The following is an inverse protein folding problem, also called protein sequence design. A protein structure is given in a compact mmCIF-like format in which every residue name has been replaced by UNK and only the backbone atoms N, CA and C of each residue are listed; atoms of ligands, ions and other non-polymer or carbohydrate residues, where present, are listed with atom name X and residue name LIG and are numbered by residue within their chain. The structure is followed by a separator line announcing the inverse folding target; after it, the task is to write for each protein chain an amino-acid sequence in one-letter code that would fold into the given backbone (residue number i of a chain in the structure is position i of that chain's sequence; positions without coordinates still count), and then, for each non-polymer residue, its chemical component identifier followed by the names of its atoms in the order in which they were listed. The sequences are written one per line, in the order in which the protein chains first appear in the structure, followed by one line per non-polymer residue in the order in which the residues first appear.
data_IF_770449484778
#
_entry.id   IF_770449484778
#
_cell.length_a   1.000
_cell.length_b   1.000
_cell.length_c   1.000
_cell.angle_alpha   90.00
_cell.angle_beta   90.00
_cell.angle_gamma   90.00
#
_symmetry.space_group_name_H-M   'P 1'
#
loop_
_entity.id
_entity.type
_entity.pdbx_description
1 polymer ?
#
# COMPACT_ATOMS: atom_id res chain seq x y z
N UNK A 1 -1.94 -54.34 27.22
CA UNK A 1 -2.82 -53.94 26.29
C UNK A 1 -2.88 -52.28 25.45
N UNK A 2 -2.17 -51.77 24.70
CA UNK A 2 -1.81 -50.90 24.16
C UNK A 2 -2.63 -50.56 22.74
N UNK A 3 -3.40 -49.56 22.40
CA UNK A 3 -4.20 -49.40 21.79
C UNK A 3 -3.34 -48.51 20.89
N UNK A 4 -2.57 -48.23 19.88
CA UNK A 4 -2.14 -47.21 19.20
C UNK A 4 -2.91 -46.78 17.96
N UNK A 5 -3.11 -45.17 18.74
CA UNK A 5 -3.82 -44.30 18.02
C UNK A 5 -2.83 -44.06 16.84
N UNK A 6 -3.51 -44.68 15.52
CA UNK A 6 -2.86 -44.04 14.58
C UNK A 6 -4.24 -43.76 13.51
N UNK A 7 -4.82 -42.42 13.41
CA UNK A 7 -5.95 -42.32 12.13
C UNK A 7 -5.94 -40.55 11.76
N UNK A 8 -5.62 -40.27 12.82
CA UNK A 8 -5.96 -38.26 12.04
C UNK A 8 -4.61 -37.87 11.39
N UNK A 9 -3.32 -38.18 11.47
CA UNK A 9 -2.46 -37.39 10.72
C UNK A 9 -2.16 -37.87 9.53
N UNK A 10 -1.98 -39.08 8.93
CA UNK A 10 -1.95 -39.60 8.13
C UNK A 10 -3.47 -38.92 7.18
N UNK A 11 -4.39 -39.12 7.47
CA UNK A 11 -5.28 -38.53 6.10
C UNK A 11 -5.09 -36.61 5.68
N UNK A 12 -4.72 -35.94 7.07
CA UNK A 12 -4.69 -34.65 6.27
C UNK A 12 -2.58 -34.47 5.62
N UNK A 13 -1.80 -35.43 5.76
CA UNK A 13 -0.67 -35.38 5.05
C UNK A 13 -1.12 -35.47 3.87
N UNK A 14 -2.25 -36.46 2.92
CA UNK A 14 -2.74 -37.19 1.92
C UNK A 14 -3.27 -35.87 0.86
N UNK A 15 -4.36 -35.49 1.84
CA UNK A 15 -5.04 -34.25 1.06
C UNK A 15 -4.10 -33.35 0.95
N UNK A 16 -3.29 -32.62 1.61
CA UNK A 16 -2.40 -31.66 1.12
C UNK A 16 -1.29 -32.02 0.10
N UNK A 17 -0.92 -33.47 -0.35
CA UNK A 17 -0.06 -33.56 -0.93
C UNK A 17 -1.01 -33.76 -2.45
N UNK A 18 -2.28 -33.99 -2.56
CA UNK A 18 -3.07 -34.03 -3.86
C UNK A 18 -3.13 -32.44 -4.36
N UNK A 19 -3.16 -31.52 -3.39
CA UNK A 19 -2.58 -30.22 -4.15
C UNK A 19 -2.49 -29.61 -5.01
N UNK A 20 -0.59 -30.51 -5.12
CA UNK A 20 0.38 -29.81 -5.52
C UNK A 20 0.48 -30.43 -6.96
N UNK A 21 -0.69 -31.44 -7.79
CA UNK A 21 -0.40 -31.54 -8.46
C UNK A 21 -1.62 -30.88 -9.63
N UNK A 22 -1.69 -30.01 -9.61
CA UNK A 22 -2.75 -29.21 -10.69
C UNK A 22 -1.54 -28.66 -11.52
N UNK A 23 -1.19 -28.50 -13.46
CA UNK A 23 -1.07 -27.98 -13.64
C UNK A 23 -1.52 -26.46 -13.81
N UNK A 24 -0.50 -25.93 -13.22
CA UNK A 24 -0.49 -24.34 -13.22
C UNK A 24 -0.71 -23.67 -14.53
N UNK A 25 -1.43 -23.97 -15.14
CA UNK A 25 -1.82 -22.82 -16.35
C UNK A 25 -1.45 -21.10 -16.13
N UNK A 26 -0.56 -20.86 -16.10
CA UNK A 26 -0.06 -19.55 -15.92
C UNK A 26 -1.39 -18.61 -16.89
N UNK A 27 -2.14 -18.27 -14.99
CA UNK A 27 -2.64 -17.04 -15.70
C UNK A 27 -2.03 -15.82 -16.19
N UNK A 28 -2.11 -15.27 -17.54
CA UNK A 28 -1.22 -13.84 -17.71
C UNK A 28 -1.86 -12.65 -17.18
N UNK A 29 -2.51 -13.18 -16.62
CA UNK A 29 -3.31 -11.57 -16.21
C UNK A 29 -4.10 -11.69 -14.81
N UNK A 30 -4.64 -11.36 -13.66
CA UNK A 30 -4.94 -11.26 -12.80
C UNK A 30 -5.79 -10.01 -12.60
N UNK A 31 -6.65 -9.99 -11.75
CA UNK A 31 -7.38 -8.64 -11.57
C UNK A 31 -7.40 -8.82 -10.14
N UNK A 32 -7.51 -7.25 -9.85
CA UNK A 32 -7.50 -7.12 -7.79
C UNK A 32 -8.29 -5.69 -8.11
N UNK A 33 -9.44 -5.97 -7.43
CA UNK A 33 -10.60 -5.36 -6.97
C UNK A 33 -10.32 -4.49 -5.69
N UNK A 34 -11.28 -2.91 -5.82
CA UNK A 34 -11.46 -2.55 -4.87
C UNK A 34 -13.13 -2.48 -4.27
N UNK A 35 -13.10 -1.69 -2.91
CA UNK A 35 -14.81 -1.59 -2.48
C UNK A 35 -15.76 -1.30 -3.65
N UNK A 36 -17.16 -1.75 -3.57
CA UNK A 36 -17.99 -1.16 -4.59
C UNK A 36 -18.86 0.02 -4.48
N UNK A 37 -18.89 0.30 -5.42
CA UNK A 37 -20.28 1.50 -5.33
C UNK A 37 -21.33 0.69 -5.95
N UNK A 38 -22.37 1.05 -4.99
CA UNK A 38 -23.51 0.39 -5.46
C UNK A 38 -24.77 1.22 -4.53
N UNK A 39 -25.57 1.99 -6.07
CA UNK A 39 -26.70 2.96 -5.59
C UNK A 39 -28.06 2.12 -4.65
N UNK A 40 -27.78 0.93 -5.05
CA UNK A 40 -29.19 0.33 -4.89
C UNK A 40 -28.92 -0.16 -3.45
N UNK A 41 -28.22 -0.38 -2.56
CA UNK A 41 -27.81 -0.71 -1.34
C UNK A 41 -27.48 0.53 -0.80
N UNK A 42 -26.86 1.65 -1.18
CA UNK A 42 -26.71 3.06 -1.03
C UNK A 42 -25.39 2.79 -0.02
N UNK A 43 -24.50 1.87 -1.03
CA UNK A 43 -23.10 1.58 -0.57
C UNK A 43 -22.35 2.50 -0.92
N UNK A 44 -21.46 3.73 -0.55
CA UNK A 44 -20.57 4.69 -1.31
C UNK A 44 -19.11 4.35 -0.11
N UNK A 45 -18.18 3.82 -1.36
CA UNK A 45 -16.70 4.13 -0.67
C UNK A 45 -16.42 5.35 -0.36
N UNK A 46 -16.21 4.85 0.90
CA UNK A 46 -15.42 6.58 1.95
C UNK A 46 -14.47 6.28 2.44
N UNK A 47 -13.05 5.65 1.76
CA UNK A 47 -11.81 5.86 2.14
C UNK A 47 -11.33 7.21 3.14
N UNK A 48 -11.56 8.46 2.23
CA UNK A 48 -10.90 10.15 2.89
C UNK A 48 -11.86 9.99 3.78
N UNK A 49 -12.96 9.59 4.79
CA UNK A 49 -13.79 9.81 5.66
C UNK A 49 -14.67 11.65 5.51
N UNK A 50 -14.39 11.43 4.42
CA UNK A 50 -15.47 13.00 3.63
C UNK A 50 -16.60 12.44 3.26
N UNK A 51 -17.45 11.90 4.36
CA UNK A 51 -18.78 11.81 3.86
C UNK A 51 -19.92 12.71 3.27
N UNK A 52 -19.40 13.36 2.66
CA UNK A 52 -20.30 14.49 1.45
C UNK A 52 -21.10 13.96 0.77
N UNK A 53 -21.97 14.02 0.93
CA UNK A 53 -23.18 13.69 -0.19
C UNK A 53 -22.29 14.21 -1.51
N UNK A 54 -22.06 13.11 -2.72
CA UNK A 54 -21.65 13.20 -3.86
C UNK A 54 -19.96 12.73 -3.87
N UNK A 55 -19.54 11.88 -2.48
CA UNK A 55 -18.18 11.80 -3.12
C UNK A 55 -17.61 10.73 -2.87
N UNK A 56 -17.42 9.61 -3.54
CA UNK A 56 -16.98 8.41 -3.58
C UNK A 56 -15.61 8.56 -3.51
N UNK A 57 -14.86 7.40 -2.55
CA UNK A 57 -13.24 7.62 -2.68
C UNK A 57 -12.63 6.37 -2.17
N UNK A 58 -11.42 5.96 -2.87
CA UNK A 58 -10.82 4.71 -2.29
C UNK A 58 -9.22 5.09 -2.60
N UNK A 59 -8.77 4.61 -1.46
CA UNK A 59 -7.31 4.58 -1.12
C UNK A 59 -6.61 2.88 -1.23
N UNK A 60 -5.66 3.00 0.01
CA UNK A 60 -4.85 1.60 -0.06
C UNK A 60 -5.78 0.85 1.39
N UNK A 61 -6.98 1.70 1.71
CA UNK A 61 -7.74 1.05 2.64
C UNK A 61 -8.78 -0.28 2.21
N UNK A 62 -9.06 0.21 1.24
CA UNK A 62 -10.21 -0.18 0.40
C UNK A 62 -10.50 -0.64 -0.72
N UNK A 63 -8.68 -0.08 -1.52
CA UNK A 63 -8.29 -0.65 -2.64
C UNK A 63 -7.56 -1.32 -2.60
N UNK A 64 -7.06 -2.40 -2.43
CA UNK A 64 -5.78 -2.89 -2.51
C UNK A 64 -4.96 -3.63 -3.53
N UNK A 65 -5.41 -2.66 -4.60
CA UNK A 65 -4.38 -2.44 -5.51
C UNK A 65 -3.03 -1.41 -5.52
N UNK A 66 -3.35 -0.76 -4.40
CA UNK A 66 -2.85 0.71 -4.44
C UNK A 66 -1.44 0.06 -3.47
N UNK A 67 -0.31 0.60 -3.46
CA UNK A 67 0.78 0.54 -2.49
C UNK A 67 0.39 0.94 -0.83
N UNK A 68 0.96 -0.27 0.07
CA UNK A 68 0.49 -0.18 1.46
C UNK A 68 1.71 -0.78 1.96
N UNK A 69 2.14 -0.02 3.13
CA UNK A 69 3.52 -0.27 4.20
C UNK A 69 2.65 -0.95 4.91
N UNK A 70 2.65 -2.22 5.23
CA UNK A 70 2.00 -3.30 6.21
C UNK A 70 2.48 -2.87 7.67
N UNK A 71 3.87 -2.09 7.81
CA UNK A 71 4.48 -2.09 9.26
C UNK A 71 3.84 -0.52 9.68
N UNK A 72 4.20 0.49 9.14
CA UNK A 72 3.82 1.90 9.16
C UNK A 72 2.57 2.39 8.45
N UNK A 73 2.03 1.64 8.14
CA UNK A 73 0.92 2.38 7.64
C UNK A 73 0.67 3.46 6.39
N UNK A 74 1.81 3.33 5.62
CA UNK A 74 2.12 4.38 4.89
C UNK A 74 1.28 3.73 3.86
N UNK A 75 0.39 4.61 2.76
CA UNK A 75 0.34 4.85 1.58
C UNK A 75 0.22 6.77 1.18
N UNK A 76 0.13 6.14 0.04
CA UNK A 76 0.41 7.39 -1.63
C UNK A 76 -0.84 7.91 -2.15
N UNK A 77 -1.48 6.68 -2.47
CA UNK A 77 -2.57 6.47 -3.90
C UNK A 77 -3.76 6.91 -3.26
N UNK A 78 -4.53 7.74 -3.94
CA UNK A 78 -6.16 8.01 -3.85
C UNK A 78 -6.93 8.06 -4.92
N UNK A 79 -8.03 7.49 -5.31
CA UNK A 79 -8.91 8.03 -6.62
C UNK A 79 -10.22 8.51 -6.12
N UNK A 80 -10.53 9.48 -6.05
CA UNK A 80 -12.09 9.76 -6.35
C UNK A 80 -12.89 10.26 -7.10
N UNK A 81 -14.00 10.35 -6.76
CA UNK A 81 -15.44 10.89 -7.64
C UNK A 81 -15.78 11.67 -6.47
N UNK A 82 -15.36 13.49 -7.27
CA UNK A 82 -15.78 13.87 -6.55
C UNK A 82 -17.60 14.67 -6.40
N UNK A 83 -18.52 14.24 -7.41
CA UNK A 83 -19.43 14.56 -7.77
C UNK A 83 -20.37 12.77 -8.57
N UNK A 84 -21.09 12.32 -7.36
CA UNK A 84 -21.94 11.42 -7.85
C UNK A 84 -23.24 11.09 -8.02
N UNK A 85 -23.78 12.24 -8.21
CA UNK A 85 -25.48 12.81 -8.25
C UNK A 85 -25.69 12.17 -9.56
N UNK A 86 -24.52 11.65 -10.60
CA UNK A 86 -25.04 11.13 -11.45
C UNK A 86 -24.49 9.98 -11.77
N UNK A 87 -24.84 8.86 -10.80
CA UNK A 87 -23.78 7.73 -10.55
C UNK A 87 -25.23 6.96 -10.31
N UNK A 88 -26.19 7.28 -10.85
CA UNK A 88 -27.22 6.62 -11.01
C UNK A 88 -28.13 5.07 -11.98
N UNK A 89 -28.95 4.54 -11.59
CA UNK A 89 -29.47 4.22 -12.64
C UNK A 89 -29.92 4.43 -13.92
N UNK A 90 -29.99 5.55 -14.04
CA UNK A 90 -30.64 6.38 -14.45
C UNK A 90 -29.29 7.67 -15.67
N UNK A 91 -28.44 7.17 -15.03
CA UNK A 91 -27.28 8.55 -15.12
C UNK A 91 -26.06 7.84 -14.83
N UNK A 92 -24.92 7.34 -15.66
CA UNK A 92 -23.73 6.47 -15.17
C UNK A 92 -22.29 7.81 -15.76
N UNK A 93 -22.75 8.62 -16.55
CA UNK A 93 -21.87 9.56 -16.23
C UNK A 93 -20.81 10.19 -15.51
N UNK A 94 -19.57 10.15 -15.54
CA UNK A 94 -18.89 11.12 -14.47
C UNK A 94 -18.74 12.18 -15.11
N UNK A 95 -19.15 13.73 -14.68
CA UNK A 95 -18.60 15.11 -15.00
C UNK A 95 -17.38 15.15 -15.65
N UNK A 96 -16.96 16.38 -16.67
CA UNK A 96 -15.58 16.58 -16.42
C UNK A 96 -14.97 17.43 -14.93
N UNK A 97 -14.14 16.93 -15.04
CA UNK A 97 -13.12 17.35 -14.04
C UNK A 97 -13.45 16.74 -12.45
N UNK A 98 -14.44 15.53 -12.59
CA UNK A 98 -15.14 14.97 -11.74
C UNK A 98 -13.98 13.44 -11.16
N UNK A 99 -13.05 12.72 -11.86
CA UNK A 99 -12.64 11.94 -11.56
C UNK A 99 -10.97 12.26 -11.50
N UNK A 100 -10.39 12.00 -10.03
CA UNK A 100 -9.07 12.34 -9.85
C UNK A 100 -8.33 11.02 -9.57
N UNK A 101 -7.30 10.77 -10.21
CA UNK A 101 -6.16 9.98 -9.30
C UNK A 101 -4.64 10.92 -8.63
N UNK A 102 -4.25 10.83 -7.42
CA UNK A 102 -3.98 11.62 -6.62
C UNK A 102 -2.79 10.71 -6.49
N UNK A 103 -1.23 10.73 -6.04
CA UNK A 103 -0.30 10.09 -5.60
C UNK A 103 0.60 11.25 -4.64
N UNK A 104 0.93 10.64 -3.62
CA UNK A 104 1.96 11.51 -2.61
C UNK A 104 2.97 11.06 -2.46
N UNK A 105 4.01 11.91 -2.42
CA UNK A 105 5.21 11.09 -1.94
C UNK A 105 5.07 11.30 -0.47
N UNK A 106 5.26 9.67 0.00
CA UNK A 106 5.58 9.51 1.30
C UNK A 106 7.22 9.63 1.98
N UNK A 107 7.62 10.30 2.99
CA UNK A 107 9.09 10.11 3.53
C UNK A 107 9.24 8.63 4.67
N UNK A 108 9.82 7.75 4.11
CA UNK A 108 10.37 6.99 4.71
C UNK A 108 11.47 6.32 5.28
N UNK A 109 11.38 6.01 6.97
CA UNK A 109 12.80 6.14 6.95
C UNK A 109 13.75 4.83 6.52
N UNK A 110 15.34 5.29 6.53
CA UNK A 110 15.92 4.19 6.08
C UNK A 110 15.80 3.35 7.17
N UNK A 111 16.22 1.99 7.34
CA UNK A 111 16.66 1.12 8.50
C UNK A 111 17.96 1.55 9.30
N UNK A 112 18.81 1.38 8.52
CA UNK A 112 20.30 1.82 9.13
C UNK A 112 19.67 3.03 9.81
N UNK A 113 18.99 4.41 9.16
CA UNK A 113 18.57 5.66 10.49
C UNK A 113 17.77 5.01 11.64
N UNK A 114 16.88 4.44 11.16
CA UNK A 114 15.77 3.57 12.29
C UNK A 114 16.79 2.85 13.23
N UNK A 115 17.50 1.74 13.27
CA UNK A 115 18.30 0.92 14.48
C UNK A 115 19.50 1.77 14.54
N UNK A 116 20.38 1.90 13.82
CA UNK A 116 21.77 2.86 13.98
C UNK A 116 21.93 4.06 14.45
N UNK A 117 21.13 5.23 13.93
CA UNK A 117 20.99 6.61 14.10
C UNK A 117 22.21 7.00 13.16
N UNK A 118 22.31 6.79 12.08
CA UNK A 118 23.44 6.60 10.74
C UNK A 118 22.10 7.56 9.81
N UNK A 119 23.02 8.73 9.81
CA UNK A 119 22.71 9.26 8.45
C UNK A 119 23.18 8.58 7.11
N UNK A 120 22.24 9.16 6.02
CA UNK A 120 22.10 8.68 4.85
C UNK A 120 22.94 9.95 3.80
N UNK A 121 24.03 9.60 3.35
CA UNK A 121 24.58 10.59 1.98
C UNK A 121 23.61 10.95 1.27
N UNK A 122 22.56 12.04 0.73
CA UNK A 122 22.14 12.10 -0.13
C UNK A 122 20.66 12.14 0.54
N UNK A 123 20.11 11.45 1.28
CA UNK A 123 19.08 10.99 2.25
C UNK A 123 18.23 12.45 2.20
N UNK A 124 17.17 12.45 2.62
CA UNK A 124 15.60 13.81 2.72
C UNK A 124 15.75 13.66 4.47
N UNK A 125 15.63 14.94 4.81
CA UNK A 125 15.25 15.13 6.26
C UNK A 125 13.63 14.73 6.52
N UNK A 126 12.48 14.61 7.44
CA UNK A 126 11.48 14.25 7.60
C UNK A 126 10.55 14.97 7.12
N UNK A 127 11.11 16.35 6.56
CA UNK A 127 10.13 16.97 5.90
C UNK A 127 10.48 16.71 4.20
N UNK A 128 11.22 16.11 3.73
CA UNK A 128 11.68 15.71 2.26
C UNK A 128 12.47 16.91 1.89
N UNK A 129 13.38 17.41 2.85
CA UNK A 129 14.70 18.26 2.48
C UNK A 129 15.73 17.49 2.47
N UNK A 130 16.21 17.04 0.93
CA UNK A 130 17.40 16.57 0.39
C UNK A 130 18.53 16.90 1.03
N UNK A 131 19.58 16.19 1.96
CA UNK A 131 20.94 16.76 2.52
C UNK A 131 20.46 18.10 3.65
N UNK A 132 19.40 17.89 4.28
CA UNK A 132 18.96 18.85 5.40
C UNK A 132 19.28 18.37 6.80
N UNK A 133 20.01 17.17 7.16
CA UNK A 133 21.01 17.21 8.06
C UNK A 133 22.00 16.21 8.38
N UNK A 134 22.90 16.74 9.18
CA UNK A 134 24.34 16.59 9.30
C UNK A 134 24.19 15.26 10.30
N UNK A 135 25.50 14.15 10.48
CA UNK A 135 24.81 13.36 11.15
C UNK A 135 26.35 12.31 11.13
N UNK A 136 26.12 11.29 12.12
CA UNK A 136 27.56 10.33 11.45
C UNK A 136 26.89 9.56 10.84
N UNK A 137 27.69 8.64 9.68
CA UNK A 137 27.49 7.70 8.53
C UNK A 137 28.15 6.16 9.42
N UNK A 138 28.81 6.23 10.23
CA UNK A 138 29.85 5.33 10.94
C UNK A 138 28.94 5.16 12.60
N UNK A 139 28.73 3.72 12.53
CA UNK A 139 28.50 3.44 14.20
C UNK A 139 29.55 3.62 14.78
N UNK A 140 29.14 4.50 16.41
CA UNK A 140 30.49 4.55 17.26
C UNK A 140 31.23 5.80 16.77
N UNK A 141 31.30 6.02 15.31
CA UNK A 141 32.48 7.30 15.21
C UNK A 141 32.12 8.75 15.04
N UNK A 142 31.20 9.38 16.02
CA UNK A 142 30.33 10.82 16.03
C UNK A 142 31.25 11.66 15.75
N UNK A 143 32.59 11.63 14.99
CA UNK A 143 33.34 12.50 13.97
C UNK A 143 33.61 12.71 12.90
N UNK A 144 32.79 11.30 12.34
CA UNK A 144 32.58 10.95 10.66
C UNK A 144 31.48 11.33 10.22
N UNK A 145 31.19 12.72 9.79
CA UNK A 145 29.77 13.19 9.51
C UNK A 145 29.72 13.50 7.89
N UNK A 146 28.20 13.03 7.86
CA UNK A 146 28.20 13.56 6.35
C UNK A 146 26.55 14.41 6.47
N UNK A 147 26.39 14.96 4.99
CA UNK A 147 25.24 15.75 4.95
C UNK A 147 24.28 14.97 4.12
N UNK A 148 22.97 15.00 4.82
CA UNK A 148 22.32 14.09 3.87
C UNK A 148 20.89 13.75 4.41
N UNK A 149 20.43 12.66 5.49
CA UNK A 149 19.36 12.38 5.99
C UNK A 149 18.88 10.93 6.45
N UNK A 150 17.58 10.99 6.97
CA UNK A 150 17.32 9.17 7.89
C UNK A 150 16.23 8.66 6.22
N UNK A 151 15.81 9.54 5.57
CA UNK A 151 14.45 9.14 4.94
C UNK A 151 15.27 9.25 3.01
N UNK A 152 14.63 8.58 2.97
CA UNK A 152 13.75 8.75 0.90
C UNK A 152 12.43 8.59 0.86
N UNK A 153 12.08 9.29 -0.56
CA UNK A 153 10.79 9.39 -0.94
C UNK A 153 10.34 8.02 -1.16
N UNK A 154 9.33 7.53 -1.05
CA UNK A 154 8.14 6.55 -1.49
C UNK A 154 7.13 6.85 -2.55
N UNK A 155 6.31 6.53 -3.77
CA UNK A 155 5.16 6.75 -4.15
C UNK A 155 4.47 5.95 -5.00
N UNK A 156 3.63 5.58 -4.92
CA UNK A 156 2.71 4.21 -5.69
C UNK A 156 2.51 5.28 -6.80
N UNK A 157 2.16 4.60 -8.38
CA UNK A 157 2.39 4.88 -9.26
C UNK A 157 1.17 4.30 -10.09
N UNK A 158 0.00 4.19 -10.06
CA UNK A 158 -0.88 2.76 -11.03
C UNK A 158 -0.78 1.81 -10.63
N UNK A 159 -0.67 1.99 -9.14
CA UNK A 159 -0.40 0.50 -8.44
C UNK A 159 0.73 -0.10 -8.21
N UNK A 160 1.88 0.40 -8.52
CA UNK A 160 3.25 0.02 -8.57
C UNK A 160 4.08 0.92 -7.70
N UNK A 161 4.78 0.53 -6.67
CA UNK A 161 5.41 1.04 -5.62
C UNK A 161 7.22 1.88 -6.84
N UNK A 162 7.52 3.35 -5.95
CA UNK A 162 8.34 3.97 -7.01
C UNK A 162 9.27 4.67 -5.81
N UNK A 163 10.63 4.83 -6.02
CA UNK A 163 11.54 5.53 -5.41
C UNK A 163 11.19 6.97 -5.96
N UNK A 164 10.49 7.92 -5.15
CA UNK A 164 10.78 9.46 -5.79
C UNK A 164 12.12 10.16 -5.56
N UNK A 165 12.81 10.50 -6.67
CA UNK A 165 14.24 10.97 -6.58
C UNK A 165 14.51 12.34 -6.45
#
# INVERSE_FOLDING_TARGET
MKRKVITTAAIAGILLLLLAVMPASAVDKVEIRGEVYDEETGHTPNATGNGSIGHVSWNAYNFAGFWYDLEEGNMSEELVILDNTTLTDADREIPEDKLYYTSTVQYIEYEVSEEKNLTVENGLDLGGTKNGVKGSYITGKPTATVNGGGYYGKIGWFAEEYVAL
#
